data_IF_766136430536
#
_entry.id   IF_766136430536
#
_cell.length_a   1.000
_cell.length_b   1.000
_cell.length_c   1.000
_cell.angle_alpha   90.00
_cell.angle_beta   90.00
_cell.angle_gamma   90.00
#
_symmetry.space_group_name_H-M   'P 1'
#
loop_
_entity.id
_entity.type
_entity.pdbx_description
1 polymer ?
#
# COMPACT_ATOMS: atom_id res chain seq x y z
N UNK A 1 9.10 -6.53 11.60
CA UNK A 1 9.25 -7.50 9.97
C UNK A 1 9.87 -6.54 9.24
N UNK A 2 11.31 -7.69 8.67
CA UNK A 2 11.89 -7.17 7.60
C UNK A 2 11.08 -6.69 6.49
N UNK A 3 11.63 -5.96 5.48
CA UNK A 3 11.12 -5.42 4.06
C UNK A 3 10.52 -6.56 3.20
N UNK A 4 9.74 -6.49 2.31
CA UNK A 4 9.00 -7.31 1.37
C UNK A 4 9.95 -6.50 -0.13
N UNK A 5 10.78 -7.29 -0.53
CA UNK A 5 11.68 -7.14 -1.91
C UNK A 5 11.24 -7.81 -2.94
N UNK A 6 10.86 -7.37 -3.99
CA UNK A 6 9.95 -7.44 -5.01
C UNK A 6 11.69 -7.39 -6.39
N UNK A 7 11.09 -8.28 -7.88
CA UNK A 7 12.45 -7.72 -8.64
C UNK A 7 12.49 -5.80 -8.54
N UNK A 8 11.91 -5.10 -8.58
CA UNK A 8 11.77 -4.17 -8.87
C UNK A 8 11.78 -2.64 -7.77
N UNK A 9 11.00 -3.24 -6.77
CA UNK A 9 10.53 -1.94 -5.38
C UNK A 9 11.04 -3.34 -4.10
N UNK A 10 11.38 -2.12 -3.07
CA UNK A 10 11.09 -2.98 -1.47
C UNK A 10 10.34 -2.01 -0.90
N UNK A 11 9.51 -2.88 -0.25
CA UNK A 11 8.04 -2.85 0.65
C UNK A 11 8.76 -2.22 2.28
N UNK A 12 9.26 -1.21 2.71
CA UNK A 12 9.55 -1.08 3.83
C UNK A 12 8.35 -0.51 5.01
N UNK A 13 8.69 -1.32 5.57
CA UNK A 13 7.15 -1.19 6.80
C UNK A 13 7.71 0.23 7.48
N UNK A 14 6.94 1.42 7.31
CA UNK A 14 7.22 2.29 8.07
C UNK A 14 7.10 2.53 10.05
N UNK A 15 7.93 3.42 9.76
CA UNK A 15 8.12 3.23 11.60
C UNK A 15 6.96 4.67 11.44
N UNK A 16 6.78 4.90 13.16
CA UNK A 16 5.78 5.90 13.53
C UNK A 16 6.86 7.42 13.02
N UNK A 17 7.68 7.48 13.06
CA UNK A 17 8.52 8.70 12.78
C UNK A 17 8.87 9.25 11.04
N UNK A 18 8.74 8.34 10.62
CA UNK A 18 8.55 7.93 8.90
C UNK A 18 7.38 8.43 8.73
N UNK A 19 6.37 7.99 9.01
CA UNK A 19 4.95 8.32 9.00
C UNK A 19 4.70 9.60 9.24
N UNK A 20 5.42 10.46 10.31
CA UNK A 20 5.17 11.76 10.62
C UNK A 20 6.06 12.46 10.09
N UNK A 21 6.87 11.87 9.47
CA UNK A 21 7.59 12.93 8.31
C UNK A 21 6.95 13.22 6.86
N UNK A 22 6.41 11.75 6.28
CA UNK A 22 5.67 11.79 5.14
C UNK A 22 4.31 12.89 5.63
N UNK A 23 3.14 12.88 7.00
CA UNK A 23 2.33 13.92 7.46
C UNK A 23 2.42 15.30 6.86
N UNK A 24 3.98 15.39 7.24
CA UNK A 24 4.32 17.12 7.76
C UNK A 24 5.05 17.15 6.26
N UNK A 25 5.32 16.24 5.19
CA UNK A 25 6.05 16.72 4.11
C UNK A 25 7.10 17.16 4.54
N UNK A 26 8.03 16.53 5.46
CA UNK A 26 9.31 17.44 6.11
C UNK A 26 10.37 16.07 6.14
N UNK A 27 11.19 15.48 4.98
CA UNK A 27 12.12 14.95 4.89
C UNK A 27 13.10 15.43 6.21
N UNK A 28 13.77 14.03 6.04
CA UNK A 28 15.04 14.08 6.52
C UNK A 28 16.25 14.00 5.76
N UNK A 29 17.46 14.23 5.85
CA UNK A 29 18.02 14.71 5.35
C UNK A 29 19.14 13.03 4.30
N UNK A 30 18.98 11.82 4.86
CA UNK A 30 18.68 10.81 4.14
C UNK A 30 17.43 10.05 3.97
N UNK A 31 16.53 11.08 3.84
CA UNK A 31 15.35 10.54 3.39
C UNK A 31 15.16 10.17 1.38
N UNK A 32 15.30 9.56 1.11
CA UNK A 32 15.31 9.93 -0.64
C UNK A 32 14.46 9.58 -1.16
N UNK A 33 13.08 11.00 -1.05
CA UNK A 33 12.10 10.70 -1.53
C UNK A 33 12.19 10.90 -2.85
N UNK A 34 11.13 10.61 -3.66
CA UNK A 34 10.77 11.08 -5.26
C UNK A 34 10.48 12.90 -4.93
N UNK A 35 10.68 13.80 -6.14
CA UNK A 35 10.04 15.32 -5.92
C UNK A 35 8.59 15.32 -5.94
N UNK A 36 8.13 14.74 -6.12
CA UNK A 36 6.56 14.36 -6.40
C UNK A 36 6.04 13.64 -5.10
N UNK A 37 6.97 13.37 -4.62
CA UNK A 37 6.86 12.65 -2.83
C UNK A 37 6.62 13.34 -1.64
N UNK A 38 5.83 13.24 -0.60
CA UNK A 38 4.82 12.32 -0.69
C UNK A 38 3.33 12.82 -1.51
N UNK A 39 2.33 12.30 -2.29
CA UNK A 39 1.40 13.05 -2.61
C UNK A 39 -0.03 12.78 -1.55
N UNK A 40 -1.44 13.21 -2.15
CA UNK A 40 -2.56 12.78 -0.94
C UNK A 40 -2.69 11.90 -0.53
N UNK A 41 -2.48 11.18 -1.49
CA UNK A 41 -2.60 9.38 -1.01
C UNK A 41 -1.35 9.13 0.41
N UNK A 42 -0.48 9.16 0.22
CA UNK A 42 0.55 8.58 1.15
C UNK A 42 0.66 9.62 2.18
N UNK A 43 -0.03 10.58 2.12
CA UNK A 43 -0.13 11.49 3.38
C UNK A 43 -1.46 10.81 4.16
N UNK A 44 -2.42 10.79 3.65
CA UNK A 44 -3.67 9.41 4.07
C UNK A 44 -3.25 8.66 4.55
N UNK A 45 -2.33 7.72 4.08
CA UNK A 45 -2.06 6.58 4.27
C UNK A 45 -1.32 6.35 5.64
N UNK A 46 0.14 7.20 5.82
CA UNK A 46 0.56 7.81 6.47
C UNK A 46 -0.40 8.32 8.08
N UNK A 47 -1.12 9.20 7.61
CA UNK A 47 -2.16 9.22 8.76
C UNK A 47 -2.88 8.52 9.60
N UNK A 48 -3.25 7.84 8.70
CA UNK A 48 -4.33 6.13 9.33
C UNK A 48 -3.15 5.56 9.41
N UNK A 49 -1.88 5.14 9.32
CA UNK A 49 -1.38 4.08 10.30
C UNK A 49 -1.11 4.95 11.66
N UNK A 50 -0.57 6.06 11.49
CA UNK A 50 -0.31 7.10 13.07
C UNK A 50 -1.30 6.69 13.90
N UNK A 51 -2.64 7.04 13.66
CA UNK A 51 -4.27 6.67 14.10
C UNK A 51 -4.33 5.45 15.04
N UNK A 52 -3.87 4.55 13.81
CA UNK A 52 -4.08 2.97 14.65
C UNK A 52 -3.02 2.62 15.32
N UNK A 53 -1.91 2.94 15.07
CA UNK A 53 -0.40 2.95 16.36
C UNK A 53 -0.77 3.40 17.74
N UNK A 54 -1.51 5.27 17.22
CA UNK A 54 -1.86 5.18 18.61
C UNK A 54 -2.75 4.38 19.34
N UNK A 55 -3.41 3.94 18.64
CA UNK A 55 -4.74 3.01 19.63
C UNK A 55 -4.60 2.02 19.63
N UNK A 56 -4.07 1.23 18.93
CA UNK A 56 -3.49 -0.33 19.14
C UNK A 56 -2.14 -0.58 19.27
N UNK A 57 -1.38 0.22 19.07
CA UNK A 57 0.35 -0.12 19.31
C UNK A 57 1.00 -0.47 18.11
N UNK A 58 2.02 -1.35 17.69
CA UNK A 58 2.64 -1.95 16.47
C UNK A 58 1.57 -2.73 15.79
N UNK A 59 1.21 -2.10 14.08
CA UNK A 59 0.23 -2.32 13.12
C UNK A 59 1.47 -3.45 12.64
N UNK A 60 2.56 -3.74 12.58
CA UNK A 60 3.22 -4.62 12.14
C UNK A 60 3.01 -6.53 11.80
N UNK A 61 2.24 -7.09 10.75
CA UNK A 61 2.43 -6.74 9.85
C UNK A 61 1.58 -6.00 8.80
N UNK A 62 0.36 -6.01 9.50
CA UNK A 62 -0.97 -5.10 8.95
C UNK A 62 -1.19 -3.87 8.99
N UNK A 63 0.01 -3.50 8.69
CA UNK A 63 0.52 -1.90 8.37
C UNK A 63 0.84 -1.00 7.17
N UNK A 64 1.64 0.17 7.59
CA UNK A 64 1.88 1.01 6.40
C UNK A 64 3.34 0.94 5.63
N UNK A 65 3.28 0.60 4.40
CA UNK A 65 4.36 0.21 4.09
C UNK A 65 4.60 1.46 2.84
N UNK A 66 6.06 2.15 3.02
CA UNK A 66 6.98 2.75 2.00
C UNK A 66 6.87 1.77 0.50
N UNK A 67 6.93 2.41 -0.63
CA UNK A 67 7.28 2.02 -1.39
C UNK A 67 8.34 2.70 -1.93
N UNK A 68 9.82 1.78 -2.34
CA UNK A 68 10.85 2.23 -2.20
C UNK A 68 11.25 1.55 -3.98
N UNK A 69 11.69 2.30 -5.03
CA UNK A 69 12.26 1.70 -5.92
C UNK A 69 13.52 1.60 -6.29
N UNK A 70 13.82 0.26 -6.28
CA UNK A 70 14.73 -0.34 -6.22
C UNK A 70 16.50 0.07 -7.24
N UNK A 71 16.09 0.74 -8.50
CA UNK A 71 17.01 1.29 -9.57
C UNK A 71 17.49 2.84 -8.73
N UNK A 72 17.36 3.41 -7.37
CA UNK A 72 17.89 4.74 -7.36
C UNK A 72 17.77 5.14 -5.88
N UNK A 73 16.83 4.17 -5.41
CA UNK A 73 16.42 3.99 -3.70
C UNK A 73 15.26 4.89 -3.53
N UNK A 74 14.67 5.59 -4.39
CA UNK A 74 13.49 6.67 -3.94
C UNK A 74 12.22 5.66 -3.27
N UNK A 75 11.79 6.85 -2.49
CA UNK A 75 10.28 6.47 -2.17
C UNK A 75 9.60 7.04 -3.29
N UNK A 76 8.26 6.58 -3.81
CA UNK A 76 7.65 6.57 -4.91
C UNK A 76 6.35 6.58 -4.72
N UNK A 77 5.74 6.08 -3.31
CA UNK A 77 4.28 5.75 -2.70
C UNK A 77 3.89 5.11 -1.61
N UNK A 78 2.92 4.76 -1.30
CA UNK A 78 2.73 3.94 -0.12
C UNK A 78 1.77 2.42 -0.74
N UNK A 79 2.04 2.06 -0.16
CA UNK A 79 0.80 0.40 0.16
C UNK A 79 0.55 0.05 1.54
N UNK A 80 -0.25 -0.43 1.88
CA UNK A 80 -0.53 -1.71 3.21
C UNK A 80 -1.77 -1.88 3.51
N UNK A 81 -1.85 -2.67 4.40
CA UNK A 81 -2.79 -3.38 5.13
C UNK A 81 -3.93 -1.88 5.82
N UNK A 82 -5.35 -1.83 5.17
CA UNK A 82 -5.92 -0.97 6.35
C UNK A 82 -6.61 -1.40 7.50
N UNK A 83 -5.52 -2.46 8.57
CA UNK A 83 -5.24 -2.75 9.76
C UNK A 83 -5.72 -4.22 9.76
N UNK A 84 -6.11 -4.86 10.87
CA UNK A 84 -5.76 -6.37 11.32
C UNK A 84 -6.91 -7.10 10.90
N UNK A 85 -6.79 -7.92 9.89
CA UNK A 85 -7.61 -9.16 8.99
C UNK A 85 -9.15 -9.17 10.24
N UNK A 86 -9.74 -9.06 9.43
CA UNK A 86 -11.42 -9.70 9.78
C UNK A 86 -11.90 -11.15 9.47
N UNK A 87 -12.49 -12.21 10.02
CA UNK A 87 -13.00 -13.22 9.17
C UNK A 87 -11.92 -13.85 8.28
N UNK A 88 -10.64 -14.03 8.30
CA UNK A 88 -9.81 -14.74 7.20
C UNK A 88 -9.44 -13.52 6.06
N UNK A 89 -10.29 -11.88 5.76
CA UNK A 89 -10.07 -11.27 5.21
C UNK A 89 -8.91 -10.29 5.36
N UNK A 90 -8.26 -9.55 4.41
CA UNK A 90 -7.94 -8.30 4.36
C UNK A 90 -8.05 -7.32 3.82
N UNK A 91 -8.24 -6.30 4.08
CA UNK A 91 -7.70 -5.35 3.02
C UNK A 91 -6.67 -4.44 2.51
N UNK A 92 -6.43 -4.09 1.62
CA UNK A 92 -5.04 -3.44 0.93
C UNK A 92 -5.22 -2.12 0.64
N UNK A 93 -4.99 -0.96 0.17
CA UNK A 93 -4.69 0.47 -0.37
C UNK A 93 -2.94 0.30 -0.70
N UNK A 94 -2.85 1.17 -1.78
CA UNK A 94 -2.34 1.89 -2.28
C UNK A 94 -2.00 2.93 -2.97
N UNK A 95 -0.92 3.68 -3.20
CA UNK A 95 -0.89 4.80 -4.01
C UNK A 95 0.39 5.72 -4.74
N UNK A 96 0.74 5.74 -5.84
CA UNK A 96 1.73 6.41 -6.51
C UNK A 96 1.84 7.56 -6.94
N UNK A 97 2.94 8.24 -6.49
CA UNK A 97 3.53 9.66 -7.29
C UNK A 97 3.22 9.46 -8.77
N UNK A 98 2.60 10.62 -9.16
CA UNK A 98 2.52 10.61 -10.79
C UNK A 98 3.60 10.12 -11.39
N UNK A 99 4.84 10.50 -11.26
CA UNK A 99 6.17 10.23 -11.92
C UNK A 99 7.04 8.24 -12.17
N UNK A 100 5.76 7.97 -10.72
CA UNK A 100 6.21 6.85 -10.82
C UNK A 100 4.49 5.61 -11.48
N UNK A 101 3.74 6.17 -11.96
CA UNK A 101 2.67 5.85 -12.62
C UNK A 101 2.98 4.85 -14.11
N UNK A 102 2.08 4.38 -14.42
CA UNK A 102 2.25 3.67 -15.80
C UNK A 102 3.33 2.72 -16.16
N UNK A 103 4.19 2.25 -14.96
CA UNK A 103 5.36 1.40 -14.77
C UNK A 103 5.32 -0.05 -14.14
N UNK A 104 3.35 -0.17 -13.73
CA UNK A 104 2.86 -1.50 -13.71
C UNK A 104 3.91 -1.20 -11.67
N UNK A 105 4.14 -0.63 -11.18
CA UNK A 105 5.00 -1.05 -10.13
C UNK A 105 3.78 -1.09 -8.69
N UNK A 106 2.37 -0.33 -9.07
CA UNK A 106 1.19 -0.49 -7.41
C UNK A 106 0.88 -2.14 -8.11
N UNK A 107 0.67 -2.89 -9.11
CA UNK A 107 -0.05 -4.10 -9.25
C UNK A 107 1.62 -5.18 -8.62
N UNK A 108 2.68 -4.98 -9.32
CA UNK A 108 3.79 -5.46 -8.40
C UNK A 108 4.07 -5.52 -6.79
N UNK A 109 3.99 -4.31 -6.10
CA UNK A 109 3.33 -4.09 -4.90
C UNK A 109 2.04 -4.85 -4.30
N UNK A 110 1.41 -5.17 -4.94
CA UNK A 110 -0.32 -5.67 -4.48
C UNK A 110 0.06 -6.60 -4.57
N UNK A 111 1.15 -7.45 -5.13
CA UNK A 111 1.17 -8.55 -5.21
C UNK A 111 2.08 -9.26 -4.32
N UNK A 112 2.98 -8.28 -3.76
CA UNK A 112 3.86 -8.55 -2.62
C UNK A 112 2.85 -8.93 -1.58
N UNK A 113 2.24 -7.67 -1.13
CA UNK A 113 1.03 -8.03 0.09
C UNK A 113 0.08 -8.89 -0.08
N UNK A 114 -0.19 -9.45 -1.40
CA UNK A 114 -1.04 -10.49 -1.51
C UNK A 114 -0.28 -11.89 -1.21
N UNK A 115 0.96 -12.47 -1.29
CA UNK A 115 1.92 -13.38 -1.05
C UNK A 115 2.16 -13.22 0.28
N UNK A 116 2.26 -11.96 1.08
CA UNK A 116 3.11 -11.97 2.39
C UNK A 116 1.25 -12.51 3.24
N UNK A 117 0.02 -11.78 2.45
CA UNK A 117 -0.93 -12.27 3.48
C UNK A 117 -1.32 -14.10 3.12
N UNK A 118 -1.11 -14.61 2.21
CA UNK A 118 -1.19 -16.18 1.87
C UNK A 118 0.07 -16.72 2.87
N UNK A 119 0.78 -16.57 2.72
CA UNK A 119 1.91 -16.64 3.97
C UNK A 119 1.87 -16.66 5.51
N UNK A 120 0.86 -15.44 5.68
CA UNK A 120 0.07 -15.51 6.97
C UNK A 120 -1.09 -16.24 7.10
N UNK A 121 -1.11 -17.02 6.05
CA UNK A 121 -2.71 -17.69 6.47
C UNK A 121 -3.76 -17.19 6.42
N UNK A 122 -4.01 -16.03 5.40
CA UNK A 122 -5.47 -15.45 5.33
C UNK A 122 -5.89 -16.30 4.63
N UNK A 123 -7.61 -16.09 4.32
CA UNK A 123 -8.04 -16.94 3.81
C UNK A 123 -7.94 -16.10 1.74
N UNK A 124 -8.39 -14.65 1.96
CA UNK A 124 -8.63 -13.68 1.18
C UNK A 124 -8.07 -12.61 1.07
N UNK A 125 -7.66 -11.83 0.26
CA UNK A 125 -7.47 -10.10 0.16
C UNK A 125 -8.76 -8.97 -0.77
N UNK A 126 -8.81 -8.49 0.07
CA UNK A 126 -10.02 -7.49 -0.60
C UNK A 126 -9.23 -6.02 -1.12
N UNK A 127 -9.66 -5.33 -1.65
CA UNK A 127 -9.48 -3.78 -2.28
C UNK A 127 -11.07 -3.28 -2.95
N UNK A 128 -11.08 -2.32 -2.47
CA UNK A 128 -12.23 -1.24 -3.30
C UNK A 128 -11.67 0.26 -3.80
N UNK A 129 -12.26 0.37 -4.88
CA UNK A 129 -11.89 1.15 -5.73
C UNK A 129 -12.85 2.03 -6.31
N UNK A 130 -12.84 3.42 -6.68
CA UNK A 130 -13.83 4.43 -6.82
C UNK A 130 -13.91 4.04 -8.86
N UNK A 131 -15.36 3.52 -9.08
CA UNK A 131 -15.82 3.07 -10.32
C UNK A 131 -15.30 4.16 -11.81
N UNK A 132 -14.90 5.34 -11.28
CA UNK A 132 -13.85 5.95 -12.20
C UNK A 132 -12.39 6.05 -12.45
N UNK A 133 -11.82 5.48 -11.15
CA UNK A 133 -10.51 4.69 -10.95
C UNK A 133 -10.11 3.93 -11.84
N UNK A 134 -10.26 3.74 -12.81
CA UNK A 134 -9.82 3.05 -14.46
C UNK A 134 -8.44 2.51 -13.83
N UNK A 135 -7.41 3.18 -13.51
CA UNK A 135 -6.47 2.78 -13.58
C UNK A 135 -6.08 1.98 -12.34
N UNK A 136 -7.10 2.57 -10.83
CA UNK A 136 -6.95 1.72 -10.28
C UNK A 136 -7.30 0.43 -10.56
N UNK A 137 -8.17 0.16 -11.26
CA UNK A 137 -9.42 -1.14 -11.48
C UNK A 137 -7.90 -1.90 -12.47
N UNK A 138 -7.71 -1.47 -13.02
CA UNK A 138 -6.51 -2.67 -14.27
C UNK A 138 -5.44 -3.10 -12.91
N UNK A 139 -4.98 -2.00 -11.93
CA UNK A 139 -4.01 -2.68 -11.44
C UNK A 139 -4.55 -3.71 -10.28
N UNK A 140 -5.44 -3.51 -9.47
CA UNK A 140 -6.17 -4.87 -9.27
C UNK A 140 -6.44 -5.70 -10.08
N UNK A 141 -6.35 -5.80 -11.49
CA UNK A 141 -7.10 -6.85 -11.73
C UNK A 141 -5.28 -7.22 -12.64
N UNK A 142 -4.19 -6.95 -12.91
CA UNK A 142 -3.27 -6.97 -13.18
C UNK A 142 -2.31 -7.34 -11.99
N UNK A 143 -3.38 -7.70 -10.64
CA UNK A 143 -2.17 -8.07 -9.38
C UNK A 143 -2.97 -9.38 -9.13
N UNK A 144 -4.21 -9.71 -10.49
CA UNK A 144 -4.96 -10.93 -10.07
C UNK A 144 -5.83 -11.14 -9.08
N UNK A 145 -6.16 -9.52 -8.69
CA UNK A 145 -7.60 -9.88 -7.96
C UNK A 145 -8.39 -9.69 -9.55
N UNK A 146 -9.81 -10.46 -8.86
CA UNK A 146 -10.93 -10.23 -9.38
C UNK A 146 -12.16 -9.44 -8.84
N UNK A 147 -12.96 -8.23 -9.64
CA UNK A 147 -14.20 -7.64 -9.40
C UNK A 147 -15.27 -8.71 -8.70
N UNK A 148 -15.83 -8.63 -7.70
CA UNK A 148 -16.49 -9.38 -6.99
C UNK A 148 -18.01 -8.60 -6.67
N UNK A 149 -17.97 -7.47 -7.08
CA UNK A 149 -19.31 -6.58 -6.29
C UNK A 149 -19.14 -4.83 -6.64
N UNK A 150 -20.39 -4.05 -6.13
CA UNK A 150 -20.11 -2.53 -6.30
C UNK A 150 -20.52 -2.06 -4.85
N UNK A 151 -19.99 -1.27 -4.31
CA UNK A 151 -20.53 -0.68 -3.04
C UNK A 151 -20.65 0.59 -2.92
N UNK A 152 -21.70 1.38 -3.16
CA UNK A 152 -21.89 2.90 -3.25
C UNK A 152 -21.17 3.14 -4.91
N UNK A 153 -20.40 4.05 -4.71
CA UNK A 153 -19.77 4.37 -6.06
C UNK A 153 -18.44 3.92 -5.57
N UNK A 154 -18.06 2.69 -5.45
CA UNK A 154 -16.99 1.97 -5.80
C UNK A 154 -17.05 0.24 -6.10
N UNK A 155 -16.26 -0.13 -6.79
CA UNK A 155 -16.34 -1.42 -7.07
C UNK A 155 -15.43 -2.26 -6.16
N UNK A 156 -15.81 -3.66 -5.61
CA UNK A 156 -15.20 -4.55 -4.76
C UNK A 156 -14.48 -5.26 -5.68
N UNK A 157 -13.10 -5.77 -5.06
CA UNK A 157 -12.07 -6.85 -5.96
C UNK A 157 -12.03 -7.44 -4.59
N UNK A 158 -11.63 -9.10 -5.11
CA UNK A 158 -10.75 -10.12 -4.50
C UNK A 158 -10.27 -10.86 -4.90
N UNK A 159 -9.14 -11.58 -4.08
CA UNK A 159 -8.19 -12.65 -4.35
C UNK A 159 -8.12 -13.59 -3.23
N UNK A 160 -8.80 -15.02 -3.72
CA UNK A 160 -8.54 -16.19 -2.91
C UNK A 160 -7.32 -16.76 -2.91
N UNK A 161 -6.34 -17.13 -1.53
CA UNK A 161 -5.38 -17.23 -1.02
C UNK A 161 -5.15 -19.05 -0.94
#
# INVERSE_FOLDING_TARGET
MSDFTTERLVLHPATPDEAERIVGRDPAPDDLWAEDFPFEGDVIGATMFLRATNTSGDQQPFGFYVIIRRSDGRAVGGIGFKGQPQDGSVEIGYGLVPSARGAGFAAEASRALIDAARELGLDHVVAATAMDNIASQRTLEHAGMSRVGEQGDEYQYRIDL
#
